data_IF_220505170832
#
_entry.id   IF_220505170832
#
_cell.length_a   1.000
_cell.length_b   1.000
_cell.length_c   1.000
_cell.angle_alpha   90.00
_cell.angle_beta   90.00
_cell.angle_gamma   90.00
#
_symmetry.space_group_name_H-M   'P 1'
#
loop_
_entity.id
_entity.type
_entity.pdbx_description
1 polymer ?
#
# COMPACT_ATOMS: atom_id res chain seq x y z
N UNK A 1 -33.74 -10.34 8.99
CA UNK A 1 -33.84 -10.44 8.86
C UNK A 1 -33.32 -9.63 8.81
N UNK A 2 -33.01 -9.46 8.70
CA UNK A 2 -32.73 -8.84 8.18
C UNK A 2 -31.97 -8.44 8.74
N UNK A 3 -31.28 -8.75 9.31
CA UNK A 3 -30.50 -8.90 9.48
C UNK A 3 -29.37 -9.52 8.43
N UNK A 4 -29.26 -9.88 8.22
CA UNK A 4 -28.96 -10.55 7.58
C UNK A 4 -28.27 -9.57 5.94
N UNK A 5 -28.68 -8.56 5.37
CA UNK A 5 -28.22 -7.97 4.70
C UNK A 5 -27.79 -7.48 5.24
N UNK A 6 -27.78 -7.12 6.29
CA UNK A 6 -26.45 -5.67 6.93
C UNK A 6 -25.28 -6.89 6.44
N UNK A 7 -25.40 -7.57 6.98
CA UNK A 7 -23.97 -8.46 6.80
C UNK A 7 -23.11 -8.61 5.30
N UNK A 8 -23.97 -8.60 4.10
CA UNK A 8 -23.54 -8.62 3.31
C UNK A 8 -23.06 -7.30 2.51
N UNK A 9 -23.77 -6.07 3.65
CA UNK A 9 -22.69 -5.16 3.58
C UNK A 9 -21.70 -5.38 3.93
N UNK A 10 -21.22 -5.66 4.65
CA UNK A 10 -20.04 -5.48 5.50
C UNK A 10 -19.27 -6.04 4.48
N UNK A 11 -19.07 -7.18 3.59
CA UNK A 11 -18.19 -7.65 3.08
C UNK A 11 -17.87 -6.92 1.77
N UNK A 12 -18.28 -5.65 1.56
CA UNK A 12 -18.03 -5.29 0.87
C UNK A 12 -16.76 -4.28 1.16
N UNK A 13 -16.63 -3.79 2.76
CA UNK A 13 -15.70 -3.16 3.07
C UNK A 13 -14.24 -3.54 2.80
N UNK A 14 -14.38 -4.76 2.21
CA UNK A 14 -13.06 -5.48 2.60
C UNK A 14 -12.31 -5.16 1.08
N UNK A 15 -13.26 -4.94 0.03
CA UNK A 15 -12.47 -4.77 -0.99
C UNK A 15 -11.88 -3.41 -0.94
N UNK A 16 -11.97 -2.41 0.13
CA UNK A 16 -10.68 -1.72 -0.13
C UNK A 16 -10.87 -0.44 -0.77
N UNK A 17 -10.21 -0.37 -2.01
CA UNK A 17 -10.95 0.60 -3.11
C UNK A 17 -12.28 0.77 -3.50
N UNK A 18 -12.95 -0.21 -3.38
CA UNK A 18 -14.39 -0.34 -3.91
C UNK A 18 -15.54 0.06 -3.10
N UNK A 19 -14.57 0.72 -1.67
CA UNK A 19 -15.62 1.11 -0.85
C UNK A 19 -17.12 2.00 -1.28
N UNK A 20 -17.55 1.84 -0.91
CA UNK A 20 -18.19 3.42 -1.32
C UNK A 20 -18.31 4.96 -0.49
N UNK A 21 -17.27 4.77 0.45
CA UNK A 21 -17.69 5.99 1.18
C UNK A 21 -16.97 7.40 0.61
N UNK A 22 -17.31 8.26 0.53
CA UNK A 22 -17.52 9.05 -0.22
C UNK A 22 -15.82 9.47 -0.39
N UNK A 23 -14.86 9.72 0.49
CA UNK A 23 -13.77 9.88 0.22
C UNK A 23 -12.87 8.50 0.78
N UNK A 24 -13.74 7.79 -0.60
CA UNK A 24 -12.49 6.18 -0.44
C UNK A 24 -11.57 6.14 -1.00
N UNK A 25 -10.56 6.60 0.10
CA UNK A 25 -9.13 6.12 -0.11
C UNK A 25 -8.28 4.72 -0.13
N UNK A 26 -7.88 4.62 -0.24
CA UNK A 26 -7.38 2.99 -0.62
C UNK A 26 -6.22 3.47 0.45
N UNK A 27 -5.28 1.85 1.19
CA UNK A 27 -4.86 2.27 1.79
C UNK A 27 -3.76 2.25 1.59
N UNK A 28 -2.23 2.93 2.08
CA UNK A 28 -1.37 3.33 0.88
C UNK A 28 -0.62 1.86 0.46
N UNK A 29 -1.18 1.90 -1.24
CA UNK A 29 0.10 0.48 -1.61
C UNK A 29 0.59 0.91 -2.82
N UNK A 30 1.82 -0.05 -2.74
CA UNK A 30 2.87 0.28 -4.00
C UNK A 30 3.38 -0.78 -4.81
N UNK A 31 3.33 -0.78 -6.06
CA UNK A 31 4.01 -1.84 -7.21
C UNK A 31 5.46 -1.71 -7.26
N UNK A 32 5.48 -3.26 -7.51
CA UNK A 32 7.38 -3.53 -6.92
C UNK A 32 7.19 -4.28 -7.80
N UNK A 33 8.23 -4.99 -9.19
CA UNK A 33 8.55 -5.56 -9.77
C UNK A 33 7.07 -6.97 -10.21
N UNK A 34 6.26 -6.42 -10.48
CA UNK A 34 4.54 -6.92 -10.87
C UNK A 34 4.05 -7.32 -9.68
N UNK A 35 4.69 -6.91 -8.39
CA UNK A 35 3.79 -7.48 -6.66
C UNK A 35 3.52 -6.22 -5.86
N UNK A 36 2.19 -6.47 -5.94
CA UNK A 36 1.39 -5.23 -4.86
C UNK A 36 1.63 -5.16 -3.42
N UNK A 37 2.32 -3.84 -3.23
CA UNK A 37 2.19 -4.33 -1.38
C UNK A 37 1.87 -3.03 -0.64
N UNK A 38 1.18 -3.78 0.47
CA UNK A 38 0.30 -2.82 1.31
C UNK A 38 1.33 -2.42 2.37
N UNK A 39 0.66 -1.33 3.14
CA UNK A 39 1.31 -0.83 3.90
C UNK A 39 1.00 -1.23 5.60
N UNK A 40 1.81 -1.82 6.31
CA UNK A 40 1.28 -2.16 7.59
C UNK A 40 1.25 -1.49 8.52
N UNK A 41 1.46 -0.24 8.66
CA UNK A 41 1.93 1.39 9.56
C UNK A 41 3.21 0.71 10.52
N UNK A 42 3.80 -0.16 10.31
CA UNK A 42 4.70 -0.38 11.13
C UNK A 42 6.21 -0.15 10.84
N UNK A 43 7.00 0.74 12.12
CA UNK A 43 7.68 1.43 11.20
C UNK A 43 9.06 0.60 11.85
N UNK A 44 10.22 0.46 11.05
CA UNK A 44 11.26 -0.41 11.65
C UNK A 44 11.92 0.34 12.24
N UNK A 45 12.84 -0.19 12.79
CA UNK A 45 13.52 0.28 13.96
C UNK A 45 14.86 0.15 13.75
N UNK A 46 15.04 -0.60 12.37
CA UNK A 46 16.57 -0.67 11.73
C UNK A 46 17.15 0.53 11.20
N UNK A 47 18.11 1.00 10.78
CA UNK A 47 18.64 2.12 9.78
C UNK A 47 19.58 1.51 9.28
N UNK A 48 20.10 2.27 8.08
CA UNK A 48 21.33 1.50 7.33
C UNK A 48 20.77 0.45 5.90
N UNK A 49 19.26 0.35 5.50
CA UNK A 49 18.88 -0.46 4.51
C UNK A 49 19.55 0.17 3.13
N UNK A 50 19.75 -0.73 2.57
CA UNK A 50 20.57 -0.22 0.94
C UNK A 50 19.51 0.02 0.34
N UNK A 51 19.22 1.37 0.13
CA UNK A 51 18.24 1.35 -1.27
C UNK A 51 18.04 0.45 -2.23
N UNK A 52 16.65 0.13 -2.59
CA UNK A 52 16.66 -0.78 -3.93
C UNK A 52 16.28 0.06 -4.62
N UNK A 53 15.95 1.02 -4.64
CA UNK A 53 14.91 1.84 -6.08
C UNK A 53 13.81 3.36 -5.25
N UNK A 54 13.55 3.64 -6.16
CA UNK A 54 12.69 5.04 -5.83
C UNK A 54 11.34 4.79 -6.66
N UNK A 55 10.48 5.04 -6.03
CA UNK A 55 8.82 5.74 -6.64
C UNK A 55 8.60 6.91 -7.27
N UNK A 56 8.65 6.28 -8.51
CA UNK A 56 8.91 6.97 -10.14
C UNK A 56 7.04 7.71 -10.43
N UNK A 57 6.35 7.40 -9.85
CA UNK A 57 5.04 7.91 -10.47
C UNK A 57 3.83 7.38 -9.37
N UNK A 58 2.78 7.94 -9.12
CA UNK A 58 2.28 7.66 -8.37
C UNK A 58 0.19 7.80 -9.19
N UNK A 59 -0.82 7.34 -8.50
CA UNK A 59 -1.94 7.49 -8.88
C UNK A 59 -2.99 8.06 -7.99
N UNK A 60 -3.74 8.75 -7.67
CA UNK A 60 -4.87 9.06 -7.20
C UNK A 60 -4.38 8.32 -5.37
N UNK A 61 -5.06 8.98 -4.63
CA UNK A 61 -5.03 7.94 -3.41
C UNK A 61 -6.29 6.93 -2.84
N UNK A 62 -7.21 6.95 -3.76
CA UNK A 62 -8.66 5.98 -4.36
C UNK A 62 -8.02 5.14 -5.19
N UNK A 63 -6.93 5.06 -6.15
CA UNK A 63 -6.73 3.60 -6.63
C UNK A 63 -5.66 3.30 -6.69
N UNK A 64 -5.21 2.04 -7.16
CA UNK A 64 -4.37 1.12 -6.78
C UNK A 64 -3.37 0.81 -8.21
N UNK A 65 -1.89 1.48 -7.67
CA UNK A 65 -1.45 1.19 -8.59
C UNK A 65 -1.06 0.13 -9.39
N UNK A 66 -1.11 0.54 -10.87
CA UNK A 66 -0.32 -0.67 -11.52
C UNK A 66 0.64 -0.42 -12.68
N UNK A 67 1.89 0.03 -12.10
CA UNK A 67 2.84 -0.15 -12.78
C UNK A 67 4.08 -0.20 -12.02
N UNK A 68 5.29 -0.34 -12.02
CA UNK A 68 6.32 -0.98 -11.23
C UNK A 68 6.89 0.42 -10.96
N UNK A 69 7.13 0.68 -9.65
CA UNK A 69 7.83 1.74 -8.64
C UNK A 69 6.03 3.22 -8.74
N UNK A 70 5.40 2.24 -8.66
CA UNK A 70 4.52 3.40 -8.47
C UNK A 70 3.63 3.22 -7.24
N UNK A 71 3.20 4.34 -6.40
CA UNK A 71 2.24 4.40 -5.18
C UNK A 71 1.22 5.19 -5.30
N UNK A 72 0.17 4.96 -4.57
CA UNK A 72 -0.89 5.87 -4.69
C UNK A 72 -0.86 7.00 -3.30
N UNK A 73 0.35 7.46 -2.93
CA UNK A 73 0.68 7.92 -1.94
C UNK A 73 2.26 8.79 -2.25
N UNK A 74 2.18 9.18 -3.48
CA UNK A 74 3.45 10.26 -3.72
C UNK A 74 4.54 9.32 -4.76
N UNK A 75 5.69 10.00 -4.97
CA UNK A 75 6.94 10.26 -5.76
C UNK A 75 7.75 10.75 -4.73
N UNK A 76 8.66 9.94 -5.01
CA UNK A 76 10.36 10.38 -4.84
C UNK A 76 11.44 9.52 -3.61
N UNK A 77 10.29 8.91 -2.84
CA UNK A 77 10.57 7.90 -2.09
C UNK A 77 11.34 6.77 -2.18
N UNK A 78 12.36 6.92 -1.62
CA UNK A 78 12.91 5.43 -1.79
C UNK A 78 12.04 4.15 -1.26
N UNK A 79 12.92 3.00 -1.99
CA UNK A 79 12.09 1.75 -0.81
C UNK A 79 13.76 0.91 -0.78
N UNK A 80 13.29 0.10 0.02
CA UNK A 80 14.36 -1.46 0.36
C UNK A 80 13.50 -2.86 0.20
N UNK A 81 13.88 -3.83 -0.74
CA UNK A 81 13.44 -4.87 -0.75
C UNK A 81 14.17 -5.56 0.21
N UNK A 82 13.00 -6.24 0.88
CA UNK A 82 13.92 -7.11 2.22
C UNK A 82 13.32 -8.63 1.57
N UNK A 83 12.44 -8.84 0.85
CA UNK A 83 12.04 -10.02 0.62
C UNK A 83 10.83 -10.07 -0.83
N UNK A 84 10.37 -11.11 -1.11
CA UNK A 84 9.56 -10.92 -2.08
C UNK A 84 8.21 -10.57 -1.39
N UNK A 85 8.13 -10.77 -0.20
CA UNK A 85 6.93 -10.44 0.61
C UNK A 85 7.07 -8.71 1.18
N UNK A 86 8.20 -8.60 1.63
CA UNK A 86 8.31 -7.46 2.44
C UNK A 86 8.79 -6.25 2.01
N UNK A 87 8.51 -5.17 1.92
CA UNK A 87 9.51 -3.74 1.33
C UNK A 87 9.48 -2.46 2.33
N UNK A 88 10.14 -2.32 2.80
CA UNK A 88 10.49 -1.17 3.46
C UNK A 88 10.10 0.50 2.81
N UNK A 89 9.67 1.51 2.87
CA UNK A 89 9.34 2.59 2.35
C UNK A 89 9.52 3.68 2.92
N UNK A 90 10.66 4.56 2.69
CA UNK A 90 11.25 5.51 3.39
C UNK A 90 10.32 6.75 3.42
N UNK A 91 9.11 7.35 4.58
CA UNK A 91 8.32 7.98 4.47
C UNK A 91 8.74 9.41 5.48
N UNK A 92 9.20 10.71 5.32
CA UNK A 92 9.37 11.40 5.76
C UNK A 92 10.53 10.84 6.81
N UNK A 93 11.53 10.12 6.51
CA UNK A 93 12.63 9.32 7.36
C UNK A 93 12.42 8.52 7.89
N UNK A 94 11.50 7.97 8.11
CA UNK A 94 11.10 6.54 9.12
C UNK A 94 10.49 5.40 7.45
N UNK A 95 10.82 4.55 8.28
CA UNK A 95 10.92 3.00 6.97
C UNK A 95 9.65 2.68 7.63
N UNK A 96 8.55 2.55 6.69
CA UNK A 96 7.22 1.39 6.67
C UNK A 96 7.40 0.78 6.41
N UNK A 97 7.17 -0.10 6.89
CA UNK A 97 6.99 -1.94 6.18
C UNK A 97 5.66 -2.24 5.01
N UNK A 98 5.73 -2.82 4.08
CA UNK A 98 4.97 -2.79 3.18
C UNK A 98 5.02 -4.28 3.17
N UNK A 99 3.74 -5.01 3.23
CA UNK A 99 3.87 -6.57 2.86
C UNK A 99 2.76 -6.31 1.71
N UNK A 100 3.36 -7.77 0.88
CA UNK A 100 2.75 -7.98 -0.30
C UNK A 100 1.52 -8.84 -0.05
N UNK A 101 0.26 -8.17 -0.96
CA UNK A 101 -0.96 -8.71 -0.47
C UNK A 101 -1.12 -10.19 -1.27
N UNK A 102 -1.71 -11.24 -0.86
CA UNK A 102 -1.97 -12.45 -1.09
C UNK A 102 -2.46 -13.23 -2.80
#
# INVERSE_FOLDING_TARGET
MKRLLIISFILLLISGCSDVQEENMCAPNIMINNKLYHTTGIVAEDEGFEVSGKIRSSVDGTKIPHKNNQSNFGVGMDYVIISDDVVYVDADGKWIRFERYD
#
